data_IF_006023317429
#
_entry.id   IF_006023317429
#
_cell.length_a   1.000
_cell.length_b   1.000
_cell.length_c   1.000
_cell.angle_alpha   90.00
_cell.angle_beta   90.00
_cell.angle_gamma   90.00
#
_symmetry.space_group_name_H-M   'P 1'
#
loop_
_entity.id
_entity.type
_entity.pdbx_description
1 polymer ?
#
# COMPACT_ATOMS: atom_id res chain seq x y z
N UNK A 1 5.92 20.83 -7.31
CA UNK A 1 5.68 19.93 -7.81
C UNK A 1 6.17 18.95 -7.58
N UNK A 2 5.16 17.80 -6.55
CA UNK A 2 5.38 16.64 -6.08
C UNK A 2 5.63 15.85 -7.51
N UNK A 3 6.56 15.18 -8.20
CA UNK A 3 6.77 14.30 -9.37
C UNK A 3 5.76 13.23 -8.90
N UNK A 4 5.31 12.92 -9.01
CA UNK A 4 4.44 11.56 -8.78
C UNK A 4 5.03 10.23 -9.86
N UNK A 5 5.86 10.06 -9.27
CA UNK A 5 6.52 8.59 -9.17
C UNK A 5 6.08 7.38 -9.79
N UNK A 6 6.03 7.20 -11.39
CA UNK A 6 5.26 6.22 -11.69
C UNK A 6 5.54 4.72 -10.88
N UNK A 7 4.50 4.30 -10.12
CA UNK A 7 4.89 3.32 -9.71
C UNK A 7 3.90 1.52 -10.07
N UNK A 8 4.48 0.84 -10.72
CA UNK A 8 4.22 -0.51 -11.36
C UNK A 8 4.14 -1.83 -10.35
N UNK A 9 3.29 -1.70 -10.03
CA UNK A 9 2.91 -2.81 -8.78
C UNK A 9 3.13 -4.19 -9.62
N UNK A 10 3.81 -5.35 -9.17
CA UNK A 10 3.94 -6.52 -10.01
C UNK A 10 3.44 -7.65 -8.65
N UNK A 11 3.70 -8.62 -8.78
CA UNK A 11 3.35 -10.16 -8.17
C UNK A 11 4.80 -10.55 -7.49
N UNK A 12 4.39 -10.59 -6.19
CA UNK A 12 5.58 -11.57 -6.00
C UNK A 12 5.06 -12.82 -5.23
N UNK A 13 5.10 -13.95 -6.01
CA UNK A 13 4.74 -15.45 -5.36
C UNK A 13 5.42 -15.73 -3.95
N UNK A 14 6.64 -15.66 -3.49
CA UNK A 14 7.51 -15.99 -2.34
C UNK A 14 7.78 -14.41 -1.97
N UNK A 15 7.52 -13.99 -1.08
CA UNK A 15 8.33 -12.35 -0.31
C UNK A 15 9.43 -13.28 0.63
N UNK A 16 9.87 -14.14 1.08
CA UNK A 16 10.99 -14.69 1.82
C UNK A 16 12.26 -14.88 0.80
N UNK A 17 11.93 -15.13 -0.65
CA UNK A 17 12.45 -15.03 -1.59
C UNK A 17 13.14 -13.50 -2.22
N UNK A 18 11.60 -12.96 -2.22
CA UNK A 18 12.42 -11.55 -2.63
C UNK A 18 13.28 -10.78 -1.53
N UNK A 19 12.99 -10.95 -0.43
CA UNK A 19 13.55 -10.50 0.81
C UNK A 19 15.36 -10.84 0.69
N UNK A 20 15.23 -12.20 0.62
CA UNK A 20 17.01 -13.13 0.71
C UNK A 20 17.63 -12.28 -0.53
N UNK A 21 16.82 -12.03 -1.55
CA UNK A 21 17.56 -12.07 -2.95
C UNK A 21 17.37 -10.63 -3.05
N UNK A 22 17.19 -9.55 -2.61
CA UNK A 22 17.04 -8.13 -3.22
C UNK A 22 17.50 -7.54 -4.15
N UNK A 23 18.74 -7.18 -4.22
CA UNK A 23 18.90 -6.83 -5.51
C UNK A 23 19.14 -7.75 -7.12
N UNK A 24 18.90 -8.91 -6.37
CA UNK A 24 19.58 -10.32 -7.33
C UNK A 24 18.13 -11.24 -7.48
N UNK A 25 16.58 -10.72 -6.81
CA UNK A 25 15.88 -11.21 -7.16
C UNK A 25 15.66 -10.76 -8.88
N UNK A 26 14.47 -11.83 -9.23
CA UNK A 26 14.21 -11.87 -10.84
C UNK A 26 13.44 -10.99 -11.22
N UNK A 27 13.60 -9.61 -10.99
CA UNK A 27 12.69 -8.65 -11.22
C UNK A 27 12.12 -8.41 -12.92
N UNK A 28 10.58 -8.38 -12.78
CA UNK A 28 10.08 -8.36 -14.22
C UNK A 28 10.65 -7.37 -15.15
N UNK A 29 10.24 -7.84 -16.77
CA UNK A 29 10.84 -6.89 -17.71
C UNK A 29 10.25 -5.43 -17.45
N UNK A 30 10.80 -3.94 -17.68
CA UNK A 30 9.69 -3.30 -18.34
C UNK A 30 8.89 -3.28 -19.62
N UNK A 31 7.81 -2.32 -19.09
CA UNK A 31 6.61 -2.51 -20.12
C UNK A 31 7.24 -2.13 -21.39
N UNK A 32 7.13 -2.39 -23.08
CA UNK A 32 7.40 -1.62 -24.12
C UNK A 32 6.97 -0.41 -24.18
N UNK A 33 6.43 -0.04 -23.83
CA UNK A 33 5.55 1.53 -24.32
C UNK A 33 5.76 2.53 -22.69
N UNK A 34 6.50 3.47 -22.85
CA UNK A 34 6.09 4.59 -21.83
C UNK A 34 4.99 4.97 -20.96
N UNK A 35 5.11 4.39 -19.87
CA UNK A 35 3.42 4.40 -19.16
C UNK A 35 2.64 5.61 -18.97
N UNK A 36 3.87 6.69 -19.34
CA UNK A 36 3.58 8.15 -19.28
C UNK A 36 2.64 8.67 -20.14
N UNK A 37 0.96 9.35 -19.23
CA UNK A 37 0.16 9.45 -20.72
C UNK A 37 0.64 10.56 -21.67
N UNK A 38 1.24 11.17 -21.31
CA UNK A 38 1.70 12.39 -22.46
C UNK A 38 3.19 12.00 -22.99
N UNK A 39 3.91 10.94 -22.79
CA UNK A 39 4.88 10.37 -23.55
C UNK A 39 4.34 8.94 -23.96
N UNK A 40 4.30 7.98 -23.61
CA UNK A 40 3.40 6.73 -24.36
C UNK A 40 4.46 6.30 -25.42
N UNK A 41 5.44 6.91 -25.77
CA UNK A 41 6.21 6.23 -26.69
C UNK A 41 6.67 4.99 -26.94
N UNK A 42 6.68 4.01 -27.66
CA UNK A 42 6.72 2.46 -27.91
C UNK A 42 8.52 2.46 -27.93
N UNK A 43 9.21 2.17 -26.66
CA UNK A 43 10.55 2.15 -26.18
C UNK A 43 10.97 0.98 -25.31
N UNK A 44 12.06 0.53 -25.73
CA UNK A 44 12.96 -0.07 -24.08
C UNK A 44 12.97 0.69 -23.31
N UNK A 45 12.75 0.60 -21.97
CA UNK A 45 12.58 1.12 -21.11
C UNK A 45 14.98 0.65 -20.17
N UNK A 46 15.35 2.04 -20.05
CA UNK A 46 16.31 1.13 -19.66
C UNK A 46 16.37 1.15 -17.87
N UNK A 47 17.40 0.07 -17.16
CA UNK A 47 17.55 -0.24 -16.20
C UNK A 47 18.05 1.21 -15.42
N UNK A 48 17.71 1.56 -14.10
CA UNK A 48 17.72 2.79 -13.79
C UNK A 48 18.53 2.69 -12.46
N UNK A 49 18.99 1.20 -12.00
CA UNK A 49 19.05 0.85 -10.76
C UNK A 49 18.34 0.80 -10.00
N UNK A 50 18.43 1.21 -8.36
CA UNK A 50 17.03 0.94 -7.77
C UNK A 50 17.56 2.13 -6.34
N UNK A 51 16.28 2.23 -5.94
CA UNK A 51 15.92 3.02 -5.18
C UNK A 51 15.95 1.96 -3.39
N UNK A 52 15.76 2.29 -2.29
CA UNK A 52 15.37 1.50 -1.39
C UNK A 52 14.55 2.34 -0.14
N UNK A 53 13.48 0.81 0.10
CA UNK A 53 12.79 1.68 1.37
C UNK A 53 12.57 0.36 2.21
N UNK A 54 11.78 0.82 3.17
CA UNK A 54 11.67 0.11 4.47
C UNK A 54 10.37 -0.98 4.01
N UNK A 55 9.99 -1.90 4.50
CA UNK A 55 9.36 -3.05 4.65
C UNK A 55 8.57 -3.39 6.25
N UNK A 56 7.59 -2.74 6.81
CA UNK A 56 7.19 -2.81 8.21
C UNK A 56 6.10 -3.67 8.08
N UNK A 57 6.19 -5.38 8.51
CA UNK A 57 5.37 -5.89 8.28
C UNK A 57 4.93 -6.22 9.88
N UNK A 58 5.61 -6.30 11.19
CA UNK A 58 5.80 -6.23 12.26
C UNK A 58 6.84 -7.29 12.73
N UNK A 59 7.10 -8.32 12.26
CA UNK A 59 8.44 -9.43 12.02
C UNK A 59 9.66 -9.05 11.41
N UNK A 60 9.48 -8.49 10.32
CA UNK A 60 10.37 -7.55 9.51
C UNK A 60 10.09 -6.16 9.58
N UNK A 61 11.24 -5.79 9.84
CA UNK A 61 11.52 -4.41 10.05
C UNK A 61 12.78 -3.87 8.69
N UNK A 62 12.84 -4.14 7.92
CA UNK A 62 13.79 -4.29 6.70
C UNK A 62 13.93 -3.34 5.47
N UNK A 63 15.11 -3.10 5.26
CA UNK A 63 15.00 -2.46 4.15
C UNK A 63 14.97 -3.64 2.55
N UNK A 64 14.36 -2.83 1.88
CA UNK A 64 14.18 -3.54 0.15
C UNK A 64 14.42 -3.06 -0.47
N UNK A 65 15.27 -3.31 -2.00
CA UNK A 65 15.73 -2.92 -3.16
C UNK A 65 14.34 -2.47 -3.78
N UNK A 66 14.27 -1.44 -4.62
CA UNK A 66 13.07 -1.27 -5.79
C UNK A 66 13.58 -1.45 -7.05
N UNK A 67 13.24 -1.78 -8.10
CA UNK A 67 14.15 -1.36 -9.34
C UNK A 67 13.31 -0.74 -10.17
N UNK A 68 14.10 -0.10 -10.59
CA UNK A 68 13.86 1.40 -11.30
C UNK A 68 14.51 0.95 -13.01
N UNK A 69 13.31 1.62 -13.73
CA UNK A 69 13.53 2.32 -14.98
C UNK A 69 13.21 3.39 -15.58
N UNK A 70 14.30 3.93 -16.39
CA UNK A 70 14.17 5.23 -17.22
C UNK A 70 13.81 4.95 -18.54
N UNK A 71 12.59 5.78 -18.96
CA UNK A 71 12.69 6.19 -20.50
C UNK A 71 13.39 7.09 -21.22
N UNK A 72 14.17 6.49 -21.96
CA UNK A 72 15.41 7.31 -23.05
C UNK A 72 14.80 8.61 -23.69
N UNK A 73 13.19 8.67 -23.83
CA UNK A 73 12.88 9.90 -24.53
C UNK A 73 12.38 10.84 -23.64
N UNK A 74 11.51 10.25 -22.82
CA UNK A 74 11.31 11.51 -21.74
C UNK A 74 11.85 11.98 -20.68
N UNK A 75 12.51 10.61 -20.42
CA UNK A 75 13.33 10.94 -19.06
C UNK A 75 12.82 10.49 -17.90
N UNK A 76 11.73 10.33 -17.40
CA UNK A 76 11.08 10.27 -16.56
C UNK A 76 11.42 8.36 -15.99
N UNK A 77 11.32 8.27 -14.53
CA UNK A 77 11.82 7.05 -13.98
C UNK A 77 10.91 6.38 -13.55
N UNK A 78 10.11 5.42 -13.56
CA UNK A 78 9.16 4.23 -12.97
C UNK A 78 9.91 3.19 -12.01
N UNK A 79 9.17 3.24 -11.49
CA UNK A 79 9.95 1.72 -9.77
C UNK A 79 8.51 0.60 -10.14
N UNK A 80 8.97 -0.59 -9.69
CA UNK A 80 8.51 -1.92 -9.31
C UNK A 80 8.51 -2.26 -8.06
N UNK A 81 7.08 -2.11 -7.63
CA UNK A 81 6.88 -1.96 -6.42
C UNK A 81 6.41 -3.29 -5.92
N UNK A 82 6.87 -4.33 -5.61
CA UNK A 82 5.80 -5.49 -5.00
C UNK A 82 4.61 -5.74 -4.26
N UNK A 83 4.08 -6.07 -4.98
CA UNK A 83 2.26 -6.22 -4.41
C UNK A 83 2.25 -6.57 -2.92
N UNK A 84 3.16 -6.95 -2.04
CA UNK A 84 2.75 -7.15 -0.90
C UNK A 84 3.02 -5.69 0.02
N UNK A 85 3.79 -4.46 -0.85
CA UNK A 85 3.97 -3.33 -0.24
C UNK A 85 3.16 -2.45 -1.15
N UNK A 86 2.54 -1.84 0.03
CA UNK A 86 1.07 -0.52 -0.31
C UNK A 86 2.36 0.74 -0.77
N UNK A 87 1.72 1.68 -1.66
CA UNK A 87 2.11 2.45 -2.80
C UNK A 87 2.61 3.85 -1.36
N UNK A 88 3.23 4.34 -1.48
CA UNK A 88 3.51 5.56 -0.63
C UNK A 88 3.62 5.03 1.14
N UNK A 89 3.40 4.06 1.43
CA UNK A 89 3.23 3.25 3.08
C UNK A 89 4.38 2.51 3.30
N UNK A 90 4.96 2.84 4.21
CA UNK A 90 6.29 1.82 4.89
C UNK A 90 5.66 0.71 5.31
N UNK A 91 4.74 0.79 6.43
CA UNK A 91 4.02 -0.30 6.87
C UNK A 91 2.71 -1.50 5.82
N UNK A 92 3.13 -2.81 6.33
CA UNK A 92 2.48 -3.54 5.11
C UNK A 92 0.43 -3.15 5.61
N UNK A 93 -0.09 -3.99 4.86
CA UNK A 93 -1.42 -3.72 4.61
C UNK A 93 -2.14 -4.68 6.05
N UNK A 94 -1.48 -5.50 6.05
CA UNK A 94 -1.93 -5.87 7.72
C UNK A 94 -1.90 -5.35 8.68
N UNK A 95 -0.80 -5.11 8.44
CA UNK A 95 -0.69 -3.99 10.23
C UNK A 95 -1.12 -2.43 10.22
N UNK A 96 -1.31 -2.05 8.85
CA UNK A 96 -2.43 -0.99 8.89
C UNK A 96 -3.97 -1.42 9.12
N UNK A 97 -3.81 -2.09 8.88
CA UNK A 97 -5.71 -2.58 9.05
C UNK A 97 -5.80 -3.06 10.45
N UNK A 98 -4.64 -4.18 11.02
CA UNK A 98 -5.10 -4.24 12.27
C UNK A 98 -4.85 -3.36 13.39
N UNK A 99 -4.31 -2.27 12.91
CA UNK A 99 -4.03 -1.20 13.83
C UNK A 99 -5.22 -0.18 13.79
N UNK A 100 -5.89 0.06 12.76
CA UNK A 100 -7.20 0.73 12.41
C UNK A 100 -8.16 0.17 13.07
N UNK A 101 -8.29 -1.71 13.09
CA UNK A 101 -9.30 -2.19 13.63
C UNK A 101 -9.04 -2.16 14.92
N UNK A 102 -7.98 -2.67 16.10
CA UNK A 102 -7.93 -1.90 17.30
C UNK A 102 -8.49 -0.77 17.43
N UNK A 103 -7.69 0.10 17.02
CA UNK A 103 -8.22 1.78 17.59
C UNK A 103 -9.69 1.77 17.32
N UNK A 104 -10.43 1.41 16.40
CA UNK A 104 -11.55 1.79 15.98
C UNK A 104 -12.73 0.99 17.04
N UNK A 105 -12.59 -0.31 17.35
CA UNK A 105 -12.93 -0.88 18.47
C UNK A 105 -12.87 -0.77 19.53
N UNK A 106 -11.63 0.21 20.29
CA UNK A 106 -11.19 0.09 21.50
C UNK A 106 -11.66 -0.55 22.60
N UNK A 107 -11.09 -2.01 22.21
CA UNK A 107 -11.44 -2.98 22.88
C UNK A 107 -9.63 -2.77 23.87
N UNK A 108 -8.70 -1.92 23.19
CA UNK A 108 -7.41 -1.70 24.19
C UNK A 108 -7.34 -0.38 23.95
N UNK A 109 -7.00 0.02 25.46
CA UNK A 109 -5.93 1.35 25.25
C UNK A 109 -4.85 1.78 24.33
N UNK A 110 -5.07 2.62 23.36
CA UNK A 110 -3.65 2.54 22.34
C UNK A 110 -2.20 2.44 23.16
N UNK A 111 -2.11 3.17 24.51
CA UNK A 111 -0.68 2.46 25.14
C UNK A 111 -0.63 1.12 25.29
N UNK A 112 -1.53 0.13 25.69
CA UNK A 112 -1.67 -0.81 25.89
C UNK A 112 -1.56 -1.87 24.48
N UNK A 113 -1.62 -1.63 23.43
CA UNK A 113 -1.74 -2.04 22.23
C UNK A 113 -0.59 -1.86 21.11
N UNK A 114 0.19 -0.72 21.56
CA UNK A 114 1.66 -0.15 21.54
C UNK A 114 2.52 -0.95 22.39
N UNK A 115 2.20 -1.02 23.32
CA UNK A 115 3.15 -1.92 24.04
C UNK A 115 3.05 -3.30 23.87
N UNK A 116 1.92 -4.07 23.86
CA UNK A 116 2.02 -5.44 22.91
C UNK A 116 2.30 -5.62 21.85
N UNK A 117 2.52 -4.80 20.84
CA UNK A 117 2.78 -4.73 19.71
C UNK A 117 4.21 -4.54 19.50
N UNK A 118 5.52 -3.95 20.19
CA UNK A 118 6.74 -3.58 20.77
C UNK A 118 7.58 -5.00 21.43
N UNK A 119 5.98 -5.25 22.43
CA UNK A 119 6.71 -6.69 23.05
C UNK A 119 6.98 -7.97 21.89
N UNK A 120 5.95 -7.96 21.14
CA UNK A 120 5.80 -9.39 20.06
C UNK A 120 6.99 -9.20 18.80
N UNK A 121 6.90 -7.59 18.81
CA UNK A 121 8.14 -6.92 17.43
C UNK A 121 9.50 -6.03 18.26
N UNK A 122 9.91 -6.10 18.66
CA UNK A 122 10.87 -5.63 19.35
C UNK A 122 11.59 -4.14 18.37
N UNK A 123 11.45 -4.64 16.93
CA UNK A 123 12.57 -4.06 15.96
C UNK A 123 11.06 -2.81 15.44
N UNK A 124 9.48 -3.18 15.76
CA UNK A 124 8.61 -2.48 15.66
C UNK A 124 9.20 -0.60 15.52
N UNK A 125 8.88 0.37 14.61
CA UNK A 125 8.74 1.25 15.10
C UNK A 125 7.64 2.19 14.97
N UNK A 126 6.49 1.27 15.68
CA UNK A 126 5.24 1.83 15.45
C UNK A 126 4.95 3.07 16.93
N UNK A 127 4.20 3.81 16.40
CA UNK A 127 3.55 4.74 17.32
C UNK A 127 2.27 5.13 17.31
N UNK A 128 2.08 6.33 17.84
CA UNK A 128 0.48 6.62 18.44
C UNK A 128 -0.12 7.60 16.90
N UNK A 129 1.55 8.48 16.51
CA UNK A 129 1.58 9.17 15.30
C UNK A 129 1.18 8.22 14.02
N UNK A 130 1.53 7.34 13.82
CA UNK A 130 1.10 6.48 12.83
C UNK A 130 -0.42 5.63 12.88
N UNK A 131 -0.65 5.44 13.86
CA UNK A 131 -2.30 5.19 14.12
C UNK A 131 -3.19 6.56 13.84
N UNK A 132 -2.66 7.78 14.33
CA UNK A 132 -3.59 8.71 14.11
C UNK A 132 -3.44 8.98 12.50
N UNK A 133 -2.31 8.80 12.06
CA UNK A 133 -2.12 9.37 10.66
C UNK A 133 -2.93 8.22 9.66
N UNK A 134 -3.13 6.95 10.30
CA UNK A 134 -3.99 6.22 9.36
C UNK A 134 -5.57 6.10 9.43
N UNK A 135 -5.90 6.53 10.97
CA UNK A 135 -7.35 6.94 11.18
C UNK A 135 -8.06 7.87 10.70
N UNK A 136 -7.11 9.34 10.44
CA UNK A 136 -7.42 10.31 9.80
C UNK A 136 -7.67 9.79 8.31
N UNK A 137 -6.57 9.68 7.77
CA UNK A 137 -7.19 8.77 6.39
C UNK A 137 -8.32 7.95 6.09
N UNK A 138 -8.31 7.08 6.94
CA UNK A 138 -9.57 5.89 6.72
C UNK A 138 -10.65 7.11 6.50
N UNK A 139 -10.91 7.79 7.36
CA UNK A 139 -12.13 8.35 8.04
C UNK A 139 -12.19 9.37 6.90
N UNK A 140 -11.21 10.59 6.19
CA UNK A 140 -11.38 10.99 5.33
C UNK A 140 -11.56 10.21 3.57
N UNK A 141 -11.50 9.30 3.76
CA UNK A 141 -11.37 8.35 2.68
C UNK A 141 -13.10 7.41 2.33
N UNK A 142 -13.56 7.18 3.31
CA UNK A 142 -15.02 6.29 3.48
C UNK A 142 -15.76 6.43 2.24
N UNK A 143 -16.00 6.69 1.37
CA UNK A 143 -16.97 7.12 0.16
C UNK A 143 -15.67 6.80 -1.05
N UNK A 144 -14.60 7.22 -0.89
CA UNK A 144 -13.54 6.81 -2.09
C UNK A 144 -13.53 5.54 -1.87
N UNK A 145 -13.41 5.19 -0.59
CA UNK A 145 -13.40 3.43 -0.61
C UNK A 145 -14.45 2.53 -0.90
N UNK A 146 -15.70 2.82 -0.38
CA UNK A 146 -16.79 2.03 -0.68
C UNK A 146 -17.01 2.51 -2.69
N UNK A 147 -16.95 3.65 -3.31
CA UNK A 147 -16.50 3.64 -4.85
C UNK A 147 -15.64 2.59 -5.10
N UNK A 148 -14.57 2.57 -4.60
CA UNK A 148 -13.58 1.18 -5.25
C UNK A 148 -14.16 -0.46 -4.62
N UNK A 149 -14.51 -0.16 -3.53
CA UNK A 149 -14.84 -1.68 -3.31
C UNK A 149 -16.03 -1.86 -4.41
N UNK A 150 -16.93 -1.10 -4.90
CA UNK A 150 -17.92 -1.22 -5.98
C UNK A 150 -17.13 -1.72 -7.24
N UNK A 151 -16.39 -1.00 -7.34
CA UNK A 151 -15.79 -1.21 -8.75
C UNK A 151 -14.96 -2.75 -8.27
N UNK A 152 -14.63 -3.05 -7.31
CA UNK A 152 -13.77 -4.42 -7.26
C UNK A 152 -15.06 -5.76 -7.53
N UNK A 153 -16.30 -5.31 -6.86
CA UNK A 153 -17.15 -6.29 -6.68
C UNK A 153 -18.60 -5.40 -6.53
N UNK A 154 -19.09 -5.38 -7.43
CA UNK A 154 -20.86 -4.40 -7.39
C UNK A 154 -21.47 -4.96 -6.32
N UNK A 155 -21.29 -6.23 -5.47
CA UNK A 155 -22.17 -6.90 -5.01
C UNK A 155 -22.52 -6.67 -3.73
N UNK A 156 -20.63 -5.33 -2.93
CA UNK A 156 -20.59 -5.74 -1.66
C UNK A 156 -21.78 -4.50 -1.47
N UNK A 157 -22.26 -5.18 -0.67
CA UNK A 157 -23.24 -4.21 0.74
C UNK A 157 -22.57 -4.09 1.99
N UNK A 158 -23.17 -2.29 2.07
CA UNK A 158 -22.36 -2.40 3.29
C UNK A 158 -24.17 -1.11 4.08
N UNK A 159 -24.12 -1.63 5.40
CA UNK A 159 -25.37 -1.40 6.25
C UNK A 159 -25.51 0.03 6.09
N UNK A 160 -26.76 0.53 6.41
CA UNK A 160 -26.91 1.83 6.22
C UNK A 160 -26.86 2.35 7.65
N UNK A 161 -26.16 3.13 8.15
CA UNK A 161 -25.80 4.02 9.29
C UNK A 161 -25.47 5.46 8.91
N UNK A 162 -25.97 6.27 10.29
CA UNK A 162 -25.14 7.69 10.01
C UNK A 162 -23.63 7.95 10.79
N UNK A 163 -23.43 6.94 11.30
CA UNK A 163 -21.80 6.97 12.43
C UNK A 163 -20.74 6.46 11.38
N UNK A 164 -19.86 7.32 10.68
CA UNK A 164 -18.60 7.70 10.13
C UNK A 164 -17.56 5.87 10.83
N UNK A 165 -17.92 6.18 12.18
CA UNK A 165 -17.22 4.93 12.58
C UNK A 165 -17.51 3.65 12.54
N UNK A 166 -18.76 3.47 12.47
CA UNK A 166 -19.13 1.97 12.27
C UNK A 166 -19.19 1.61 10.69
N UNK A 167 -19.12 2.85 9.98
CA UNK A 167 -18.75 2.52 8.51
C UNK A 167 -17.69 2.54 8.18
N UNK A 168 -16.26 2.93 9.07
CA UNK A 168 -15.25 2.63 8.98
C UNK A 168 -14.88 0.98 9.83
N UNK A 169 -14.87 0.73 10.46
CA UNK A 169 -15.55 -0.74 11.10
C UNK A 169 -15.36 -1.70 10.02
N UNK A 170 -16.87 -1.60 9.32
CA UNK A 170 -17.75 -2.72 8.47
C UNK A 170 -16.50 -2.16 7.03
N UNK A 171 -16.02 -1.48 6.57
CA UNK A 171 -15.10 -1.29 5.46
C UNK A 171 -14.14 -2.10 6.14
N UNK A 172 -13.27 -2.05 6.96
CA UNK A 172 -12.11 -2.68 7.18
C UNK A 172 -12.55 -4.19 7.57
N UNK A 173 -13.69 -4.43 7.67
CA UNK A 173 -14.33 -6.07 8.10
C UNK A 173 -14.13 -6.85 6.61
N UNK A 174 -15.21 -5.95 5.66
CA UNK A 174 -14.82 -6.19 4.23
C UNK A 174 -13.25 -5.91 3.53
N UNK A 175 -13.06 -4.96 3.91
CA UNK A 175 -10.78 -5.15 3.11
C UNK A 175 -10.27 -6.54 3.58
N UNK A 176 -10.51 -6.26 4.75
CA UNK A 176 -10.20 -8.01 5.04
C UNK A 176 -10.03 -9.16 4.68
N UNK A 177 -11.09 -9.39 4.12
CA UNK A 177 -11.53 -10.51 3.32
C UNK A 177 -11.19 -10.89 2.14
N UNK A 178 -11.64 -9.52 1.44
CA UNK A 178 -11.15 -9.11 -0.12
C UNK A 178 -10.12 -9.48 -0.47
N UNK A 179 -9.80 -10.66 -1.19
CA UNK A 179 -8.49 -11.30 -1.70
C UNK A 179 -7.43 -10.47 -2.82
N UNK A 180 -6.35 -9.52 -2.07
CA UNK A 180 -5.38 -8.94 -2.83
C UNK A 180 -6.20 -7.39 -2.96
N UNK A 181 -6.91 -6.83 -2.03
CA UNK A 181 -7.72 -5.76 -1.93
C UNK A 181 -6.81 -4.65 -2.20
N UNK A 182 -5.89 -4.40 -1.46
CA UNK A 182 -5.17 -2.89 -2.27
C UNK A 182 -4.54 -3.16 -3.59
N UNK A 183 -4.29 -4.29 -4.01
CA UNK A 183 -3.78 -4.57 -5.52
C UNK A 183 -4.75 -4.11 -6.33
N UNK A 184 -5.71 -4.29 -6.27
CA UNK A 184 -7.32 -4.42 -6.98
C UNK A 184 -8.22 -2.83 -6.58
N UNK A 185 -7.84 -2.74 -5.47
CA UNK A 185 -8.13 -1.35 -5.20
C UNK A 185 -7.28 -0.40 -5.76
N UNK A 186 -6.05 -0.07 -6.20
CA UNK A 186 -5.27 0.58 -6.78
C UNK A 186 -5.08 0.48 -8.52
N UNK A 187 -5.56 -1.02 -8.75
CA UNK A 187 -5.41 -1.28 -10.28
C UNK A 187 -6.95 -0.39 -10.76
N UNK A 188 -8.02 -0.05 -10.18
CA UNK A 188 -9.28 0.45 -10.48
C UNK A 188 -8.96 1.85 -9.80
N UNK A 189 -8.36 2.26 -9.22
CA UNK A 189 -8.71 3.58 -8.66
C UNK A 189 -7.47 4.40 -9.25
N UNK A 190 -6.48 4.02 -9.16
CA UNK A 190 -5.05 4.22 -9.24
C UNK A 190 -4.27 5.39 -8.33
N UNK A 191 -5.13 5.23 -7.32
CA UNK A 191 -4.50 5.43 -5.85
C UNK A 191 -4.57 4.86 -4.48
N UNK A 192 -3.52 4.28 -3.48
CA UNK A 192 -4.30 3.81 -2.40
C UNK A 192 -5.34 4.24 -2.02
N UNK A 193 -5.80 3.24 -1.13
CA UNK A 193 -7.20 3.49 -0.36
C UNK A 193 -6.91 4.37 0.79
N UNK A 194 -5.70 5.10 1.48
CA UNK A 194 -5.33 5.58 2.11
C UNK A 194 -4.63 7.21 1.43
N UNK A 195 -4.59 7.26 0.25
CA UNK A 195 -4.46 8.28 -0.56
C UNK A 195 -4.37 9.44 0.18
N UNK A 196 -3.84 10.31 -0.26
CA UNK A 196 -4.60 11.99 0.28
C UNK A 196 -5.63 12.65 -0.88
N UNK A 197 -6.25 12.97 -0.34
CA UNK A 197 -7.59 12.82 -1.28
C UNK A 197 -8.32 14.52 -1.50
N UNK A 198 -7.29 15.44 -1.16
CA UNK A 198 -6.64 17.16 -1.29
C UNK A 198 -5.89 17.32 -2.13
#
# INVERSE_FOLDING_TARGET
MERLLMQIVFHVDNIEEYLRKGKDYNFPAPPDRCPYPDCKCRVKLKKHGFYYRYYLDGPNCIKIAIRRYICPVCKRTLSYLPDFCLPHFQYSFNMIVKSLKETLTREKTLSSFISDLKRNFPTILFSRQHIYFYTKRIMNNLSFIIYGLRQIDPYIKLSETDSQRERAREILDIISIVPLFSQRFYAHCQKSFLASLT
#
